data_IF_409272325730
#
_entry.id   IF_409272325730
#
_cell.length_a   1.000
_cell.length_b   1.000
_cell.length_c   1.000
_cell.angle_alpha   90.00
_cell.angle_beta   90.00
_cell.angle_gamma   90.00
#
_symmetry.space_group_name_H-M   'P 1'
#
loop_
_entity.id
_entity.type
_entity.pdbx_description
1 polymer ?
#
# COMPACT_ATOMS: atom_id res chain seq x y z
N UNK A 1 14.91 -8.53 -10.15
CA UNK A 1 13.25 -9.39 -9.50
C UNK A 1 13.15 -8.14 -8.64
N UNK A 2 11.69 -7.37 -9.17
CA UNK A 2 11.29 -6.24 -8.36
C UNK A 2 10.96 -6.61 -7.09
N UNK A 3 10.97 -5.53 -6.05
CA UNK A 3 10.90 -5.10 -4.90
C UNK A 3 9.06 -5.99 -4.01
N UNK A 4 8.37 -5.76 -5.53
CA UNK A 4 7.00 -6.78 -5.68
C UNK A 4 7.30 -7.90 -4.66
N UNK A 5 8.11 -8.78 -5.79
CA UNK A 5 8.44 -10.28 -5.78
C UNK A 5 9.41 -10.93 -4.89
N UNK A 6 9.80 -9.77 -3.89
CA UNK A 6 10.26 -10.44 -2.36
C UNK A 6 9.30 -9.72 -1.58
N UNK A 7 8.25 -9.08 -1.83
CA UNK A 7 7.20 -8.79 -0.80
C UNK A 7 6.28 -9.98 -0.49
N UNK A 8 5.71 -10.39 -1.69
CA UNK A 8 4.91 -11.84 -1.79
C UNK A 8 5.48 -13.01 -1.93
N UNK A 9 7.14 -13.46 -1.61
CA UNK A 9 7.47 -14.37 -1.30
C UNK A 9 7.62 -14.43 -0.05
N UNK A 10 7.91 -13.46 0.33
CA UNK A 10 8.40 -13.10 1.95
C UNK A 10 6.79 -13.30 2.53
N UNK A 11 5.74 -12.89 2.47
CA UNK A 11 4.63 -12.98 3.05
C UNK A 11 3.49 -14.48 2.43
N UNK A 12 4.03 -15.07 1.26
CA UNK A 12 3.58 -16.77 1.07
C UNK A 12 4.25 -17.57 2.24
N UNK A 13 6.03 -16.68 2.36
CA UNK A 13 6.44 -17.94 3.05
C UNK A 13 6.19 -17.72 4.37
N UNK A 14 6.43 -16.68 4.70
CA UNK A 14 5.73 -16.29 6.33
C UNK A 14 4.16 -16.98 6.99
N UNK A 15 3.06 -16.81 5.65
CA UNK A 15 1.88 -18.27 6.20
C UNK A 15 2.32 -19.21 6.16
N UNK A 16 2.79 -19.55 5.01
CA UNK A 16 3.14 -21.43 4.73
C UNK A 16 4.34 -21.62 6.09
N UNK A 17 5.04 -21.17 6.88
CA UNK A 17 5.89 -21.32 7.80
C UNK A 17 5.10 -21.30 9.42
N UNK A 18 4.04 -20.43 9.65
CA UNK A 18 3.46 -20.24 10.44
C UNK A 18 1.93 -21.75 10.52
N UNK A 19 1.79 -22.36 9.56
CA UNK A 19 1.30 -23.20 8.93
C UNK A 19 1.47 -24.63 9.67
N UNK A 20 3.18 -24.97 10.22
CA UNK A 20 3.48 -26.07 10.35
C UNK A 20 3.97 -26.32 11.85
N UNK A 21 3.37 -24.82 12.71
CA UNK A 21 3.98 -24.93 13.82
C UNK A 21 2.72 -24.65 15.06
N UNK A 22 1.53 -25.39 14.59
CA UNK A 22 0.32 -26.07 15.64
C UNK A 22 0.68 -26.78 16.38
N UNK A 23 1.66 -26.35 17.29
CA UNK A 23 2.03 -27.10 18.55
C UNK A 23 0.57 -26.38 19.23
N UNK A 24 -0.15 -26.95 20.29
CA UNK A 24 -0.74 -26.80 20.92
C UNK A 24 -0.54 -25.30 21.75
N UNK A 25 -1.36 -24.26 21.29
CA UNK A 25 -0.51 -22.53 21.83
C UNK A 25 -1.70 -22.77 23.10
N UNK A 26 -1.06 -22.69 24.12
CA UNK A 26 -1.52 -22.42 25.53
C UNK A 26 -2.37 -21.11 25.42
N UNK A 27 -3.73 -21.37 25.79
CA UNK A 27 -4.92 -20.60 25.72
C UNK A 27 -4.43 -19.49 27.00
N UNK A 28 -2.76 -18.81 26.88
CA UNK A 28 -2.53 -17.87 28.25
C UNK A 28 -3.12 -16.57 27.72
N UNK A 29 -4.57 -16.09 27.90
CA UNK A 29 -4.66 -14.80 27.54
C UNK A 29 -4.39 -14.00 28.20
N UNK A 30 -3.21 -13.24 27.06
CA UNK A 30 -2.63 -11.83 27.30
C UNK A 30 -3.75 -10.62 27.37
N UNK A 31 -4.45 -10.97 28.98
CA UNK A 31 -5.53 -9.92 29.76
C UNK A 31 -4.83 -9.14 30.28
N UNK A 32 -4.41 -7.69 29.76
CA UNK A 32 -3.79 -6.64 30.69
C UNK A 32 -4.56 -5.87 31.43
N UNK A 33 -4.20 -5.73 32.65
CA UNK A 33 -4.99 -5.44 33.82
C UNK A 33 -5.44 -4.03 33.73
N UNK A 34 -5.02 -3.50 32.80
CA UNK A 34 -5.17 -2.19 32.64
C UNK A 34 -6.82 -1.85 31.27
N UNK A 35 -6.44 -2.67 30.64
CA UNK A 35 -7.46 -2.95 29.51
C UNK A 35 -9.06 -3.82 30.08
N UNK A 36 -9.95 -3.19 30.46
CA UNK A 36 -11.49 -3.73 30.13
C UNK A 36 -11.83 -4.45 29.37
N UNK A 37 -12.33 -5.73 29.15
CA UNK A 37 -13.03 -6.50 28.43
C UNK A 37 -13.75 -5.66 27.58
N UNK A 38 -14.34 -4.92 27.67
CA UNK A 38 -15.82 -3.73 27.19
C UNK A 38 -14.98 -2.85 26.75
N UNK A 39 -13.91 -2.09 26.68
CA UNK A 39 -13.21 -0.99 26.46
C UNK A 39 -13.06 -1.12 25.01
N UNK A 40 -13.40 -0.06 24.25
CA UNK A 40 -13.10 -0.22 22.54
C UNK A 40 -12.39 -1.09 21.83
N UNK A 41 -11.30 -0.95 22.23
CA UNK A 41 -9.26 -1.24 21.88
C UNK A 41 -9.24 -2.43 22.47
N UNK A 42 -9.98 -3.38 23.05
CA UNK A 42 -9.95 -3.96 23.70
C UNK A 42 -9.39 -5.39 22.75
N UNK A 43 -10.14 -5.38 21.90
CA UNK A 43 -10.04 -6.90 20.40
C UNK A 43 -8.70 -6.05 19.88
N UNK A 44 -8.06 -5.03 19.29
CA UNK A 44 -7.11 -4.36 19.00
C UNK A 44 -5.97 -5.19 19.72
N UNK A 45 -6.29 -4.38 20.77
CA UNK A 45 -5.04 -4.41 22.28
C UNK A 45 -4.34 -6.14 22.43
N UNK A 46 -5.46 -7.52 22.73
CA UNK A 46 -5.22 -8.28 22.58
C UNK A 46 -4.70 -8.81 21.24
N UNK A 47 -5.02 -8.54 20.13
CA UNK A 47 -4.89 -9.31 18.56
C UNK A 47 -3.22 -8.94 18.25
N UNK A 48 -2.79 -7.48 18.79
CA UNK A 48 -1.54 -7.03 18.86
C UNK A 48 -0.32 -7.74 19.53
N UNK A 49 -0.72 -7.93 20.76
CA UNK A 49 -0.31 -8.93 21.85
C UNK A 49 0.19 -10.06 21.25
N UNK A 50 -0.71 -10.86 21.02
CA UNK A 50 -0.63 -12.19 20.71
C UNK A 50 -0.11 -12.54 19.07
N UNK A 51 -0.33 -11.45 18.40
CA UNK A 51 0.47 -11.28 17.05
C UNK A 51 1.68 -10.77 17.36
N UNK A 52 2.55 -10.55 18.81
CA UNK A 52 3.68 -10.04 19.20
C UNK A 52 4.15 -8.65 18.55
N UNK A 53 3.19 -8.01 18.05
CA UNK A 53 3.08 -6.73 17.30
C UNK A 53 3.43 -5.44 18.14
N UNK A 54 2.48 -5.66 19.36
CA UNK A 54 2.66 -4.73 20.82
C UNK A 54 3.41 -5.62 22.15
N UNK A 55 3.99 -5.02 22.49
CA UNK A 55 3.97 -5.66 23.76
C UNK A 55 3.64 -4.82 24.91
N UNK A 56 3.20 -5.17 26.10
CA UNK A 56 2.84 -4.25 27.43
C UNK A 56 3.84 -3.74 28.05
N UNK A 57 3.97 -2.99 28.41
CA UNK A 57 4.83 -1.96 29.50
C UNK A 57 5.24 -2.57 30.84
N UNK A 58 4.80 -3.62 31.17
CA UNK A 58 5.46 -4.16 32.00
C UNK A 58 4.53 -4.11 33.74
N UNK A 59 4.47 -5.23 34.66
CA UNK A 59 3.59 -5.16 35.32
C UNK A 59 2.22 -6.03 34.93
N UNK A 60 2.07 -6.81 33.78
CA UNK A 60 0.67 -7.51 33.04
C UNK A 60 0.13 -5.82 32.42
N UNK A 61 0.24 -4.95 32.05
CA UNK A 61 -0.39 -3.60 31.84
C UNK A 61 0.17 -3.87 30.29
N UNK A 62 -0.73 -2.94 29.53
CA UNK A 62 -0.58 -2.37 27.90
C UNK A 62 -0.32 -1.20 27.84
N UNK A 63 -0.51 -0.16 29.08
CA UNK A 63 -0.13 1.17 28.67
C UNK A 63 -0.94 1.99 28.20
N UNK A 64 -2.58 1.71 28.46
CA UNK A 64 -3.87 2.19 27.75
C UNK A 64 -3.34 3.72 28.40
N UNK A 65 -3.94 4.46 27.19
CA UNK A 65 -4.09 6.32 27.38
C UNK A 65 -2.38 6.49 27.13
N UNK A 66 -1.56 5.71 27.12
CA UNK A 66 -0.49 6.30 27.05
C UNK A 66 0.09 6.55 25.41
N UNK A 67 1.02 7.73 25.09
CA UNK A 67 1.44 7.97 23.85
C UNK A 67 2.33 7.30 23.35
N UNK A 68 1.99 6.98 21.85
CA UNK A 68 3.09 6.34 21.20
C UNK A 68 4.34 6.82 20.69
N UNK A 69 5.40 6.37 20.52
CA UNK A 69 6.58 7.30 19.96
C UNK A 69 6.21 6.95 18.54
N UNK A 70 7.20 7.76 17.34
CA UNK A 70 7.25 7.22 16.06
C UNK A 70 8.27 6.53 16.09
N UNK A 71 9.38 5.93 16.63
CA UNK A 71 10.16 4.42 16.75
C UNK A 71 9.45 3.33 17.22
N UNK A 72 8.15 3.62 18.38
CA UNK A 72 7.65 2.07 18.59
C UNK A 72 6.83 2.40 17.48
N UNK A 73 5.96 2.97 16.70
CA UNK A 73 5.01 2.99 15.65
C UNK A 73 5.81 2.22 14.24
N UNK A 74 7.27 2.74 13.95
CA UNK A 74 7.62 2.29 13.05
C UNK A 74 7.85 0.42 13.15
N UNK A 75 7.95 0.27 14.41
CA UNK A 75 8.73 -1.20 14.66
C UNK A 75 7.43 -1.85 14.50
N UNK A 76 6.69 -1.28 15.18
CA UNK A 76 5.24 -2.19 14.98
C UNK A 76 4.47 -2.39 13.40
N UNK A 77 5.03 -1.39 12.44
CA UNK A 77 4.99 -1.54 11.26
C UNK A 77 5.48 -2.75 10.29
N UNK A 78 7.15 -2.71 11.02
CA UNK A 78 8.19 -3.56 10.51
C UNK A 78 7.38 -4.73 10.72
N UNK A 79 6.77 -5.54 11.91
CA UNK A 79 6.29 -6.21 12.35
C UNK A 79 5.05 -6.85 11.45
N UNK A 80 3.91 -5.75 11.45
CA UNK A 80 3.04 -5.92 10.58
C UNK A 80 3.08 -6.53 9.18
N UNK A 81 4.26 -5.62 8.50
CA UNK A 81 4.37 -5.68 7.20
C UNK A 81 5.47 -6.86 7.26
N UNK A 82 6.06 -7.98 8.19
CA UNK A 82 6.76 -8.63 7.93
C UNK A 82 8.14 -8.52 7.55
N UNK A 83 8.47 -7.23 7.76
CA UNK A 83 10.10 -6.98 6.91
C UNK A 83 10.95 -7.19 8.05
N UNK A 84 12.29 -7.57 7.71
CA UNK A 84 13.41 -8.04 8.14
C UNK A 84 13.91 -7.06 8.29
N UNK A 85 14.14 -6.94 10.17
CA UNK A 85 14.84 -5.27 10.42
C UNK A 85 16.49 -5.51 9.34
N UNK A 86 16.88 -4.26 8.97
CA UNK A 86 18.02 -4.15 8.39
C UNK A 86 18.97 -3.18 9.61
N UNK A 87 20.37 -3.63 9.24
CA UNK A 87 21.00 -2.57 10.50
C UNK A 87 22.29 -1.97 9.59
N UNK A 88 22.27 -0.85 8.94
CA UNK A 88 23.33 -0.21 8.65
C UNK A 88 24.44 0.51 9.36
N UNK A 89 25.84 0.15 9.47
CA UNK A 89 26.59 0.65 9.69
C UNK A 89 26.20 2.20 10.44
N UNK A 90 26.10 2.92 9.20
CA UNK A 90 26.00 4.23 9.69
C UNK A 90 23.96 4.53 9.21
N UNK A 91 23.31 5.28 10.04
CA UNK A 91 22.11 5.67 10.00
C UNK A 91 22.11 6.44 8.93
N UNK A 92 20.82 6.25 8.65
CA UNK A 92 19.95 6.98 7.26
C UNK A 92 19.37 8.70 7.76
N UNK A 93 19.08 8.79 9.08
CA UNK A 93 19.56 10.09 10.10
C UNK A 93 20.26 10.47 10.98
N UNK A 94 20.24 11.71 11.18
CA UNK A 94 21.22 12.61 11.97
C UNK A 94 20.97 12.23 13.41
N UNK A 95 19.68 12.07 13.52
CA UNK A 95 19.20 11.69 15.26
C UNK A 95 19.01 9.91 15.21
N UNK A 96 19.49 9.15 14.76
CA UNK A 96 19.65 7.85 14.35
C UNK A 96 20.47 7.34 14.44
N UNK A 97 21.96 7.32 14.67
CA UNK A 97 23.10 6.76 14.11
C UNK A 97 23.85 5.99 15.55
N UNK A 98 23.20 6.28 16.69
CA UNK A 98 23.34 5.00 17.84
C UNK A 98 22.88 3.59 17.52
N UNK A 99 23.80 2.52 17.17
CA UNK A 99 23.12 1.48 16.56
C UNK A 99 22.99 0.60 17.72
N UNK A 100 23.35 0.91 18.49
CA UNK A 100 22.85 0.02 19.89
C UNK A 100 21.66 0.65 20.95
N UNK A 101 20.87 1.48 20.01
CA UNK A 101 19.31 1.78 20.44
C UNK A 101 18.15 0.71 19.90
N UNK A 102 17.73 0.97 20.96
CA UNK A 102 16.35 -0.39 20.24
C UNK A 102 15.52 -0.31 18.95
N UNK A 103 15.35 0.94 18.78
CA UNK A 103 14.83 1.11 17.54
C UNK A 103 15.42 1.46 16.62
N UNK A 104 16.80 1.56 16.75
CA UNK A 104 17.46 1.91 15.32
C UNK A 104 17.16 0.90 14.00
N UNK A 105 17.61 -0.18 13.76
CA UNK A 105 17.57 -1.07 12.72
C UNK A 105 16.07 -0.80 12.23
N UNK A 106 14.67 -0.95 13.21
CA UNK A 106 13.87 -0.26 12.89
C UNK A 106 12.79 1.05 11.87
N UNK A 107 13.89 2.18 12.50
CA UNK A 107 13.67 3.61 11.67
C UNK A 107 14.43 3.17 10.67
N UNK A 108 15.63 2.43 10.60
CA UNK A 108 16.48 2.02 9.25
C UNK A 108 15.27 1.53 8.22
N UNK A 109 14.58 0.59 8.59
CA UNK A 109 14.16 -0.63 7.73
C UNK A 109 12.84 0.00 7.35
N UNK A 110 12.00 0.95 8.41
CA UNK A 110 11.04 1.93 7.69
C UNK A 110 11.24 2.90 6.80
N UNK A 111 12.29 2.93 6.90
CA UNK A 111 12.67 4.24 6.01
C UNK A 111 13.33 3.49 4.76
N UNK A 112 13.76 1.86 5.06
CA UNK A 112 14.35 1.52 3.80
C UNK A 112 13.18 1.48 2.68
N UNK A 113 11.69 0.93 3.15
CA UNK A 113 10.79 0.60 2.64
C UNK A 113 9.85 1.56 2.57
N UNK A 114 10.22 2.92 2.78
CA UNK A 114 9.77 3.95 2.12
C UNK A 114 8.48 4.35 3.13
N UNK A 115 8.56 3.35 4.44
CA UNK A 115 7.16 4.36 5.32
C UNK A 115 7.37 5.75 6.18
N UNK A 116 8.63 5.46 6.31
CA UNK A 116 9.43 6.64 7.02
C UNK A 116 9.68 7.31 6.71
N UNK A 117 9.30 8.58 6.30
CA UNK A 117 10.78 9.67 5.91
C UNK A 117 10.86 10.63 6.99
N UNK A 118 12.14 11.56 6.61
CA UNK A 118 12.90 12.65 7.58
C UNK A 118 12.07 14.00 7.41
N UNK A 119 11.85 14.78 8.32
CA UNK A 119 11.94 16.13 7.59
C UNK A 119 13.38 16.61 8.20
N UNK A 120 13.83 17.16 7.36
CA UNK A 120 16.04 17.93 7.48
C UNK A 120 16.48 17.02 8.03
N UNK A 121 16.75 15.47 7.57
CA UNK A 121 17.15 14.65 7.58
C UNK A 121 17.19 14.17 9.51
N UNK A 122 15.77 14.77 10.10
CA UNK A 122 15.61 14.01 11.17
C UNK A 122 14.25 12.68 11.40
N UNK A 123 14.50 11.67 12.24
CA UNK A 123 13.48 11.05 12.38
C UNK A 123 12.61 11.33 13.21
N UNK A 124 12.63 12.24 14.62
CA UNK A 124 12.44 12.56 15.67
C UNK A 124 11.93 10.87 16.45
N UNK A 125 12.55 9.92 16.86
CA UNK A 125 12.22 8.40 17.26
C UNK A 125 11.50 8.80 18.72
N UNK A 126 12.08 9.42 19.34
CA UNK A 126 11.08 9.13 20.38
C UNK A 126 10.68 10.38 20.86
N UNK A 127 9.84 11.49 19.40
CA UNK A 127 9.33 11.98 19.64
C UNK A 127 7.60 11.25 19.65
N UNK A 128 6.28 11.73 20.38
CA UNK A 128 4.65 11.49 20.33
C UNK A 128 4.38 11.30 19.04
N UNK A 129 4.17 10.31 18.31
CA UNK A 129 3.38 10.65 16.98
C UNK A 129 2.56 10.79 16.66
N UNK A 130 1.99 11.94 15.66
CA UNK A 130 1.12 12.57 15.75
C UNK A 130 -0.10 11.18 14.99
N UNK A 131 -1.26 12.16 15.02
CA UNK A 131 -2.35 11.19 14.57
C UNK A 131 -2.60 11.26 12.30
N UNK A 132 -1.78 12.75 12.18
CA UNK A 132 -1.25 12.39 10.96
C UNK A 132 -0.25 11.83 10.52
N UNK A 133 0.89 11.57 11.47
CA UNK A 133 1.93 10.69 10.94
C UNK A 133 1.66 9.81 11.12
N UNK A 134 1.14 8.60 12.05
CA UNK A 134 0.62 7.61 12.12
C UNK A 134 -0.43 7.35 10.90
N UNK A 135 -1.33 7.95 10.44
CA UNK A 135 -1.91 7.60 8.81
C UNK A 135 -0.89 7.81 7.80
N UNK A 136 -0.03 8.81 7.50
CA UNK A 136 0.79 8.71 6.63
C UNK A 136 2.07 7.43 6.62
N UNK A 137 2.94 7.43 8.15
CA UNK A 137 3.54 5.96 8.06
C UNK A 137 2.70 4.46 7.55
N UNK A 138 1.42 4.70 8.13
CA UNK A 138 0.82 3.38 7.57
C UNK A 138 -0.01 3.36 6.07
N UNK A 139 0.22 4.37 4.98
CA UNK A 139 -0.52 5.00 3.84
C UNK A 139 0.92 3.84 3.18
N UNK A 140 1.98 4.70 3.53
CA UNK A 140 3.41 4.46 2.89
C UNK A 140 3.45 2.80 2.99
N UNK A 141 3.87 2.37 4.10
CA UNK A 141 4.00 1.29 4.32
C UNK A 141 3.23 0.38 3.54
N UNK A 142 1.90 0.18 3.12
CA UNK A 142 0.88 -0.21 2.32
C UNK A 142 1.28 -0.57 0.92
N UNK A 143 2.16 0.87 0.65
CA UNK A 143 2.88 0.93 -0.72
C UNK A 143 1.83 1.83 -1.70
N UNK A 144 0.85 2.77 -1.19
CA UNK A 144 -0.28 3.68 -1.93
C UNK A 144 0.35 5.03 -1.51
N UNK A 145 1.35 5.31 -1.07
CA UNK A 145 2.01 6.94 -0.87
C UNK A 145 1.70 7.96 -2.03
N UNK A 146 2.08 7.01 -2.98
CA UNK A 146 2.13 7.76 -4.30
C UNK A 146 0.62 8.63 -4.67
N UNK A 147 -0.51 7.69 -3.76
CA UNK A 147 -1.27 8.63 -4.27
C UNK A 147 -2.09 9.49 -3.77
N UNK A 148 -1.07 9.90 -3.00
CA UNK A 148 -1.87 10.98 -1.71
C UNK A 148 -2.07 12.37 -2.26
N UNK A 149 -1.44 12.51 -3.46
CA UNK A 149 -1.82 14.05 -4.46
C UNK A 149 -3.55 13.66 -4.55
N UNK A 150 -3.62 12.56 -5.43
CA UNK A 150 -5.51 12.27 -6.49
C UNK A 150 -6.02 12.22 -5.14
N UNK A 151 -5.51 11.42 -4.02
CA UNK A 151 -6.80 11.75 -2.74
C UNK A 151 -7.25 12.42 -2.19
N UNK A 152 -6.50 13.71 -2.16
CA UNK A 152 -6.16 14.90 -1.56
C UNK A 152 -7.53 15.44 -1.59
N UNK A 153 -8.21 15.32 -2.58
CA UNK A 153 -9.86 15.99 -2.48
C UNK A 153 -10.46 15.33 -2.27
N UNK A 154 -10.55 13.86 -1.84
CA UNK A 154 -11.63 13.48 -1.39
C UNK A 154 -11.69 13.43 0.45
N UNK A 155 -10.62 14.38 0.99
CA UNK A 155 -10.75 14.41 2.11
C UNK A 155 -11.63 14.95 2.89
N UNK A 156 -12.13 14.01 4.07
CA UNK A 156 -13.55 14.77 4.34
C UNK A 156 -13.40 15.82 5.47
N UNK A 157 -11.89 16.35 5.98
CA UNK A 157 -11.85 16.73 7.46
C UNK A 157 -11.59 18.37 6.92
N UNK A 158 -12.29 19.33 7.36
CA UNK A 158 -11.65 20.50 7.18
C UNK A 158 -10.34 21.08 8.43
N UNK A 159 -10.46 20.37 9.22
CA UNK A 159 -8.61 20.57 9.69
C UNK A 159 -7.30 19.90 9.37
N UNK A 160 -7.59 19.74 8.25
CA UNK A 160 -6.51 18.85 7.45
C UNK A 160 -5.85 19.96 6.47
N UNK A 161 -4.45 20.13 6.33
CA UNK A 161 -4.21 20.57 6.01
C UNK A 161 -2.87 19.93 5.01
N UNK A 162 -1.49 19.65 5.54
CA UNK A 162 0.00 19.17 4.34
C UNK A 162 -0.61 17.32 3.98
N UNK A 163 -1.33 16.81 5.26
CA UNK A 163 -1.63 15.13 4.84
C UNK A 163 -2.85 14.90 4.57
N UNK A 164 -3.49 16.03 4.02
CA UNK A 164 -4.90 16.09 3.22
C UNK A 164 -4.85 14.10 2.80
N UNK A 165 -3.85 13.99 1.27
CA UNK A 165 -4.36 12.73 0.52
C UNK A 165 -3.62 11.31 1.48
N UNK A 166 -2.91 11.33 2.25
CA UNK A 166 -2.70 10.49 3.58
C UNK A 166 -3.62 10.25 3.96
N UNK A 167 -4.40 11.35 4.96
CA UNK A 167 -5.58 11.26 5.56
C UNK A 167 -6.84 10.59 4.85
N UNK A 168 -7.21 11.17 3.48
CA UNK A 168 -8.11 10.38 2.76
C UNK A 168 -8.09 9.01 2.22
N UNK A 169 -6.86 8.87 1.76
CA UNK A 169 -6.53 7.47 1.88
C UNK A 169 -7.18 6.60 2.90
N UNK A 170 -5.97 6.71 4.02
CA UNK A 170 -6.48 6.20 5.49
C UNK A 170 -7.50 5.48 6.22
N UNK A 171 -8.40 6.93 5.53
CA UNK A 171 -9.63 7.20 5.64
C UNK A 171 -11.14 5.86 4.85
N UNK A 172 -10.78 6.17 3.99
CA UNK A 172 -10.81 5.24 2.42
C UNK A 172 -11.29 4.18 2.35
N UNK A 173 -9.66 3.25 3.26
CA UNK A 173 -8.91 2.28 3.63
C UNK A 173 -9.94 1.57 4.89
N UNK A 174 -10.62 2.72 5.34
CA UNK A 174 -11.12 2.44 6.87
C UNK A 174 -10.31 1.98 7.99
N UNK A 175 -8.70 2.33 7.95
CA UNK A 175 -8.03 2.17 8.71
C UNK A 175 -7.91 3.42 10.06
N UNK A 176 -8.48 4.59 9.45
CA UNK A 176 -8.79 6.10 10.27
C UNK A 176 -10.03 6.17 10.60
N UNK A 177 -10.41 6.84 11.63
CA UNK A 177 -11.75 7.94 11.74
C UNK A 177 -11.37 8.87 12.44
N UNK A 178 -12.07 9.78 11.97
CA UNK A 178 -12.39 11.69 12.61
C UNK A 178 -12.71 11.32 13.91
N UNK A 179 -12.46 12.34 14.53
CA UNK A 179 -13.11 12.87 15.96
C UNK A 179 -14.56 13.08 16.21
N UNK A 180 -14.89 13.44 14.94
CA UNK A 180 -15.95 13.94 14.70
C UNK A 180 -16.37 13.87 12.80
N UNK A 181 -17.47 14.31 12.35
CA UNK A 181 -17.87 14.30 10.69
C UNK A 181 -16.55 15.14 10.27
N UNK A 182 -16.20 16.26 10.91
CA UNK A 182 -15.51 17.18 9.81
C UNK A 182 -14.23 17.59 10.65
N UNK A 183 -13.97 16.50 11.91
CA UNK A 183 -12.81 17.44 12.44
C UNK A 183 -11.97 15.06 12.49
N UNK A 184 -10.49 15.69 12.44
CA UNK A 184 -9.29 14.71 12.43
C UNK A 184 -8.60 14.76 13.49
N UNK A 185 -8.45 16.41 13.97
CA UNK A 185 -7.32 16.06 15.10
C UNK A 185 -5.84 15.96 14.57
N UNK A 186 -5.07 16.55 13.60
CA UNK A 186 -3.70 16.04 13.17
C UNK A 186 -2.94 16.06 13.27
N UNK A 187 -2.73 16.84 14.69
CA UNK A 187 -1.41 17.48 15.33
C UNK A 187 -1.44 16.64 16.68
N UNK A 188 -2.73 15.98 17.03
CA UNK A 188 -3.16 15.41 18.51
C UNK A 188 -2.16 14.31 18.37
N UNK A 189 -1.40 13.90 19.36
CA UNK A 189 -0.53 12.56 19.51
C UNK A 189 -1.54 11.22 19.77
N UNK A 190 -1.12 9.96 19.18
CA UNK A 190 -1.81 9.18 19.01
C UNK A 190 -1.68 8.60 20.38
N UNK A 191 -2.47 7.55 20.78
CA UNK A 191 -2.48 6.85 21.96
C UNK A 191 -1.93 5.16 21.59
N UNK A 192 -1.33 4.41 22.11
CA UNK A 192 -0.97 2.88 21.78
C UNK A 192 -2.25 2.45 21.74
N UNK A 193 -3.63 2.42 22.47
CA UNK A 193 -4.70 1.71 21.82
C UNK A 193 -5.22 2.40 20.48
N UNK A 194 -4.74 3.32 19.89
CA UNK A 194 -4.83 3.87 18.75
C UNK A 194 -4.46 3.53 17.95
N UNK A 195 -2.82 3.60 18.16
CA UNK A 195 -2.30 2.28 17.26
C UNK A 195 -2.31 1.09 16.88
N UNK A 196 -3.01 0.44 17.64
CA UNK A 196 -3.59 -1.21 18.04
C UNK A 196 -4.59 -0.80 17.07
N UNK A 197 -5.43 -0.20 17.41
CA UNK A 197 -6.49 -0.23 16.10
C UNK A 197 -6.32 0.00 14.87
N UNK A 198 -5.64 1.20 14.47
CA UNK A 198 -5.30 1.05 13.40
C UNK A 198 -4.18 -0.02 12.79
N UNK A 199 -3.32 -0.73 13.48
CA UNK A 199 -2.89 -1.93 13.01
C UNK A 199 -3.78 -3.19 12.64
N UNK A 200 -4.72 -3.45 13.77
CA UNK A 200 -5.51 -4.71 13.12
C UNK A 200 -6.71 -4.39 11.94
N UNK A 201 -7.05 -3.11 12.10
CA UNK A 201 -7.76 -2.66 10.75
C UNK A 201 -7.16 -2.75 9.16
N UNK A 202 -5.84 -2.32 9.43
CA UNK A 202 -4.73 -2.55 8.34
C UNK A 202 -4.69 -3.83 8.15
N UNK A 203 -4.31 -4.75 9.33
CA UNK A 203 -4.50 -5.99 8.75
C UNK A 203 -5.55 -7.12 8.29
N UNK A 204 -6.70 -6.43 9.46
CA UNK A 204 -8.07 -7.33 8.26
C UNK A 204 -8.46 -6.57 6.90
N UNK A 205 -7.88 -5.49 6.43
CA UNK A 205 -7.92 -5.31 5.55
C UNK A 205 -6.90 -6.12 4.20
N UNK A 206 -6.28 -6.28 4.57
CA UNK A 206 -5.10 -7.08 3.76
C UNK A 206 -5.19 -8.23 3.48
N UNK A 207 -6.05 -8.81 4.81
CA UNK A 207 -6.53 -10.23 4.42
C UNK A 207 -8.01 -10.61 4.32
N UNK A 208 -8.63 -9.28 3.79
CA UNK A 208 -10.00 -9.57 3.27
C UNK A 208 -10.28 -10.17 2.18
N UNK A 209 -11.22 -11.03 1.80
CA UNK A 209 -11.56 -12.15 0.56
C UNK A 209 -11.67 -11.09 -0.17
N UNK A 210 -11.13 -11.03 -1.73
CA UNK A 210 -11.59 -10.61 -2.85
C UNK A 210 -11.36 -11.54 -3.57
N UNK A 211 -12.81 -11.31 -4.49
CA UNK A 211 -12.66 -12.54 -6.12
C UNK A 211 -12.16 -11.82 -7.33
N UNK A 212 -11.06 -12.84 -7.50
CA UNK A 212 -10.59 -12.19 -8.81
C UNK A 212 -11.54 -13.05 -10.30
N UNK A 213 -11.86 -12.62 -10.97
CA UNK A 213 -12.05 -13.45 -12.38
C UNK A 213 -11.58 -12.97 -13.81
N UNK A 214 -11.38 -13.27 -14.45
CA UNK A 214 -11.05 -13.50 -15.81
C UNK A 214 -12.38 -13.09 -17.08
N UNK A 215 -12.61 -12.35 -17.61
CA UNK A 215 -14.44 -12.03 -18.46
C UNK A 215 -13.37 -12.08 -19.65
N UNK A 216 -14.45 -11.90 -20.68
CA UNK A 216 -14.39 -11.45 -21.71
C UNK A 216 -15.26 -9.84 -21.85
N UNK A 217 -16.22 -9.76 -21.12
CA UNK A 217 -16.89 -8.71 -21.03
C UNK A 217 -17.21 -7.98 -19.49
N UNK A 218 -17.05 -6.83 -19.59
CA UNK A 218 -17.23 -6.39 -18.16
C UNK A 218 -18.76 -6.92 -17.53
N UNK A 219 -18.66 -7.17 -16.09
CA UNK A 219 -20.60 -8.00 -15.41
C UNK A 219 -20.86 -6.60 -15.34
N UNK A 220 -22.04 -6.40 -15.62
CA UNK A 220 -23.24 -5.59 -15.40
C UNK A 220 -22.74 -5.12 -13.62
N UNK A 221 -22.96 -3.91 -13.56
CA UNK A 221 -22.53 -3.35 -12.27
C UNK A 221 -21.22 -2.74 -11.91
N UNK A 222 -20.27 -3.57 -12.63
CA UNK A 222 -19.36 -3.40 -12.16
C UNK A 222 -18.15 -2.27 -12.85
N UNK A 223 -17.71 -1.36 -12.05
CA UNK A 223 -17.39 0.32 -12.49
C UNK A 223 -15.60 -0.34 -13.27
N UNK A 224 -15.64 0.06 -14.37
CA UNK A 224 -14.92 0.55 -15.00
C UNK A 224 -14.19 1.03 -14.45
N UNK A 225 -12.45 0.83 -14.43
CA UNK A 225 -11.05 1.82 -14.17
C UNK A 225 -10.72 2.02 -16.07
N UNK A 226 -10.54 3.57 -15.86
CA UNK A 226 -10.60 3.92 -16.73
C UNK A 226 -9.30 4.26 -17.53
N UNK A 227 -8.94 3.87 -18.66
CA UNK A 227 -7.59 4.43 -19.63
C UNK A 227 -7.29 5.65 -19.56
N UNK A 228 -5.74 5.73 -19.35
CA UNK A 228 -5.85 6.95 -19.90
C UNK A 228 -5.17 7.23 -21.20
N UNK A 229 -5.56 7.75 -21.89
CA UNK A 229 -5.18 7.84 -23.65
C UNK A 229 -3.74 9.10 -24.06
N UNK A 230 -3.53 10.09 -22.93
CA UNK A 230 -3.17 10.94 -22.97
C UNK A 230 -1.23 10.78 -22.99
N UNK A 231 -0.84 12.04 -23.79
CA UNK A 231 0.51 11.59 -23.62
C UNK A 231 1.39 13.17 -23.18
N UNK A 232 1.78 12.74 -21.84
CA UNK A 232 2.81 13.84 -21.39
C UNK A 232 4.33 13.87 -21.32
N UNK A 233 4.54 14.61 -22.23
CA UNK A 233 6.12 15.08 -22.77
C UNK A 233 6.38 14.13 -23.71
N UNK A 234 8.08 13.42 -23.17
CA UNK A 234 8.39 12.63 -24.33
C UNK A 234 8.50 11.04 -23.65
N UNK A 235 7.41 10.72 -22.67
CA UNK A 235 7.28 9.77 -22.25
C UNK A 235 6.22 9.24 -22.40
N UNK A 236 5.97 8.10 -22.99
CA UNK A 236 4.33 7.82 -23.43
C UNK A 236 3.80 7.38 -21.97
N UNK A 237 2.67 7.93 -21.79
CA UNK A 237 1.45 7.40 -20.69
C UNK A 237 0.92 6.84 -21.00
N UNK A 238 0.82 5.45 -20.13
CA UNK A 238 -0.07 4.03 -20.66
C UNK A 238 -1.48 4.34 -20.72
N UNK A 239 -1.68 3.99 -22.05
CA UNK A 239 -3.90 3.57 -22.15
C UNK A 239 -4.07 2.71 -21.12
N UNK A 240 -3.65 1.83 -19.97
CA UNK A 240 -4.41 1.08 -19.08
C UNK A 240 -4.33 2.15 -18.11
N UNK A 241 -5.23 1.07 -17.33
CA UNK A 241 -5.65 2.41 -16.05
C UNK A 241 -4.96 2.14 -15.25
N UNK A 242 -4.26 3.20 -14.75
CA UNK A 242 -3.40 3.60 -13.94
C UNK A 242 -3.69 3.83 -12.89
N UNK A 243 -2.96 3.66 -11.76
CA UNK A 243 -3.33 3.31 -10.18
C UNK A 243 -4.09 4.20 -9.80
N UNK A 244 -3.66 5.96 -10.11
CA UNK A 244 -4.83 6.88 -9.74
C UNK A 244 -6.26 6.56 -10.86
N UNK A 245 -6.71 5.51 -11.59
CA UNK A 245 -8.25 5.52 -12.12
C UNK A 245 -8.48 3.91 -11.32
N UNK A 246 -7.59 3.17 -11.34
CA UNK A 246 -8.18 1.99 -10.25
C UNK A 246 -8.86 2.81 -8.72
N UNK A 247 -7.70 3.75 -8.19
CA UNK A 247 -8.71 4.42 -7.23
C UNK A 247 -9.55 4.76 -7.04
N UNK A 248 -9.79 5.70 -8.25
CA UNK A 248 -10.96 6.20 -8.60
C UNK A 248 -12.49 5.17 -8.74
N UNK A 249 -12.28 4.25 -9.61
CA UNK A 249 -13.19 3.13 -10.19
C UNK A 249 -13.27 2.61 -8.67
N UNK A 250 -12.67 2.23 -7.62
CA UNK A 250 -12.84 1.79 -6.22
C UNK A 250 -13.57 2.45 -5.47
N UNK A 251 -13.36 4.00 -5.47
CA UNK A 251 -14.00 4.70 -4.88
C UNK A 251 -15.86 4.79 -5.24
N UNK A 252 -15.59 4.44 -6.75
CA UNK A 252 -16.87 4.85 -6.88
C UNK A 252 -17.64 3.73 -6.93
N UNK A 253 -16.97 2.14 -6.80
CA UNK A 253 -18.03 0.83 -6.58
C UNK A 253 -18.50 0.52 -5.06
N UNK A 254 -17.60 1.98 -3.80
CA UNK A 254 -17.90 1.78 -2.56
C UNK A 254 -17.56 0.37 -2.51
N UNK A 255 -17.75 -0.05 -0.69
CA UNK A 255 -17.43 -1.58 -0.14
C UNK A 255 -18.44 -2.38 -0.78
N UNK A 256 -17.92 -3.27 -0.74
CA UNK A 256 -18.34 -4.53 -1.15
C UNK A 256 -19.02 -4.37 -2.93
N UNK A 257 -18.71 -3.55 -3.80
CA UNK A 257 -18.88 -3.54 -4.96
C UNK A 257 -17.87 -4.10 -6.23
N UNK A 258 -17.71 -3.86 -6.97
CA UNK A 258 -16.84 -4.67 -7.75
C UNK A 258 -16.30 -2.92 -9.11
N UNK A 259 -14.72 -4.06 -9.03
CA UNK A 259 -14.68 -2.88 -10.55
C UNK A 259 -13.83 -3.91 -11.00
N UNK A 260 -14.23 -3.16 -12.99
CA UNK A 260 -13.49 -3.75 -13.82
C UNK A 260 -12.05 -3.24 -14.28
N UNK A 261 -10.97 -4.36 -14.64
CA UNK A 261 -9.73 -3.47 -15.16
C UNK A 261 -9.19 -4.33 -16.56
N UNK A 262 -8.77 -3.84 -17.31
CA UNK A 262 -8.72 -4.01 -18.65
C UNK A 262 -7.24 -4.41 -18.89
N UNK A 263 -6.64 -5.68 -19.39
CA UNK A 263 -5.37 -5.96 -19.33
C UNK A 263 -4.87 -7.16 -20.63
N UNK A 264 -5.33 -6.61 -21.44
CA UNK A 264 -5.24 -6.53 -22.81
C UNK A 264 -4.80 -6.23 -23.44
N UNK A 265 -3.04 -6.63 -24.35
CA UNK A 265 -2.11 -5.58 -24.19
C UNK A 265 -2.27 -5.17 -25.64
N UNK A 266 -1.85 -3.56 -25.62
CA UNK A 266 -2.41 -2.57 -27.10
C UNK A 266 -0.54 -2.63 -27.24
N UNK A 267 -0.58 -2.50 -28.84
CA UNK A 267 0.72 -1.95 -29.14
C UNK A 267 -0.11 -1.13 -30.23
N UNK A 268 0.53 0.54 -29.61
CA UNK A 268 0.38 1.72 -30.73
C UNK A 268 1.91 2.04 -31.23
N UNK A 269 1.68 2.78 -32.40
CA UNK A 269 2.66 3.66 -33.13
C UNK A 269 2.46 4.91 -33.28
N UNK A 270 3.66 5.72 -32.67
CA UNK A 270 3.24 6.99 -32.24
C UNK A 270 4.34 7.44 -33.26
N UNK A 271 4.01 8.93 -34.07
CA UNK A 271 5.06 9.73 -34.83
C UNK A 271 4.90 11.02 -34.48
N UNK A 272 6.09 11.59 -34.33
CA UNK A 272 5.68 13.11 -33.38
C UNK A 272 4.93 13.33 -32.05
N UNK A 273 4.77 12.99 -31.67
CA UNK A 273 3.94 12.51 -30.60
C UNK A 273 2.23 12.40 -29.94
N UNK A 274 1.89 11.66 -31.53
CA UNK A 274 0.51 11.64 -32.45
C UNK A 274 0.56 9.90 -32.71
N UNK A 275 -0.60 9.21 -31.94
CA UNK A 275 -0.89 7.87 -32.33
C UNK A 275 -1.44 7.82 -33.65
N UNK A 276 -0.72 7.33 -34.74
CA UNK A 276 -0.59 6.47 -36.08
C UNK A 276 -1.46 5.48 -36.56
N UNK A 277 -1.31 4.31 -34.96
CA UNK A 277 -1.88 3.23 -34.90
C UNK A 277 -1.80 2.91 -33.93
N UNK A 278 -2.91 1.69 -34.08
CA UNK A 278 -3.04 0.75 -32.75
C UNK A 278 -3.82 -0.69 -32.42
N UNK A 279 -3.42 -1.52 -32.42
CA UNK A 279 -4.17 -2.82 -32.55
C UNK A 279 -3.82 -3.80 -31.14
N UNK A 280 -4.75 -4.46 -31.06
CA UNK A 280 -4.78 -5.49 -29.73
C UNK A 280 -3.75 -6.41 -29.83
N UNK A 281 -2.78 -7.22 -29.14
CA UNK A 281 -2.28 -8.16 -29.19
C UNK A 281 -2.81 -9.14 -28.43
N UNK A 282 -2.56 -10.96 -29.18
CA UNK A 282 -2.66 -12.50 -28.15
C UNK A 282 -1.53 -12.05 -27.14
N UNK A 283 -2.05 -13.10 -25.61
CA UNK A 283 -1.34 -13.22 -25.44
C UNK A 283 0.28 -13.79 -26.08
N UNK A 284 0.15 -14.67 -26.75
CA UNK A 284 1.37 -15.14 -27.45
C UNK A 284 1.73 -14.23 -28.39
N UNK A 285 1.48 -13.02 -28.90
CA UNK A 285 2.14 -12.24 -29.94
C UNK A 285 2.81 -11.24 -28.88
N UNK A 286 2.26 -11.03 -27.29
CA UNK A 286 3.08 -10.69 -26.30
C UNK A 286 4.15 -11.41 -26.39
N UNK A 287 4.19 -12.43 -25.50
CA UNK A 287 4.96 -13.38 -25.25
C UNK A 287 6.32 -13.61 -26.04
N UNK A 288 5.73 -13.80 -27.70
CA UNK A 288 7.09 -13.43 -28.83
C UNK A 288 7.58 -12.01 -28.45
N UNK A 289 7.31 -11.60 -28.44
CA UNK A 289 7.70 -9.87 -28.38
C UNK A 289 8.31 -9.27 -27.35
N UNK A 290 8.04 -10.01 -26.60
CA UNK A 290 9.10 -10.11 -25.23
C UNK A 290 10.18 -10.84 -25.22
N UNK A 291 9.92 -12.30 -25.89
CA UNK A 291 11.16 -12.74 -25.80
C UNK A 291 12.17 -12.69 -26.88
N UNK A 292 11.83 -11.76 -27.74
CA UNK A 292 12.87 -11.05 -28.88
C UNK A 292 13.79 -10.41 -28.50
N UNK A 293 13.54 -9.88 -27.45
CA UNK A 293 14.50 -8.79 -26.39
C UNK A 293 15.32 -7.77 -27.66
N UNK A 294 14.60 -7.12 -28.68
CA UNK A 294 14.56 -6.08 -29.12
C UNK A 294 13.90 -4.85 -29.05
N UNK A 295 13.11 -4.78 -27.73
CA UNK A 295 12.69 -3.41 -27.62
C UNK A 295 13.45 -3.27 -26.12
N UNK A 296 13.38 -1.80 -26.21
CA UNK A 296 13.43 -1.07 -24.40
C UNK A 296 12.51 -1.37 -23.36
N UNK A 297 12.54 -1.87 -22.29
CA UNK A 297 11.52 -1.99 -21.05
C UNK A 297 11.53 -0.25 -20.65
N UNK A 298 9.87 -0.25 -19.85
CA UNK A 298 9.78 0.88 -19.49
C UNK A 298 8.54 0.39 -18.31
N UNK A 299 8.80 0.90 -16.88
CA UNK A 299 7.88 0.24 -15.88
C UNK A 299 7.72 1.69 -14.95
N UNK A 300 6.25 2.35 -14.95
CA UNK A 300 6.19 3.12 -14.66
C UNK A 300 5.55 2.87 -12.58
N UNK A 301 6.80 3.04 -11.89
CA UNK A 301 6.38 3.36 -10.18
C UNK A 301 5.07 3.97 -10.10
N UNK A 302 5.06 5.01 -10.45
CA UNK A 302 4.19 5.79 -10.13
C UNK A 302 2.21 5.50 -10.75
N UNK A 303 2.32 4.64 -11.53
CA UNK A 303 1.08 4.53 -12.61
C UNK A 303 0.84 3.20 -11.99
N UNK A 304 2.03 2.17 -11.71
CA UNK A 304 2.21 0.54 -12.15
C UNK A 304 1.13 0.21 -13.61
N UNK A 305 2.31 0.28 -14.45
CA UNK A 305 2.17 0.11 -15.63
C UNK A 305 3.38 -0.01 -16.29
N UNK A 306 3.40 -0.92 -17.10
CA UNK A 306 4.73 -1.65 -17.62
C UNK A 306 4.52 -1.47 -19.37
N UNK A 307 5.70 -1.00 -20.49
CA UNK A 307 5.76 -1.05 -21.47
C UNK A 307 6.89 -1.62 -22.36
N UNK A 308 6.80 -1.99 -23.15
CA UNK A 308 8.40 -2.19 -24.12
C UNK A 308 8.18 -1.28 -24.98
N UNK A 309 9.01 -0.59 -25.84
CA UNK A 309 9.11 0.39 -26.87
C UNK A 309 10.20 0.07 -27.51
N UNK A 310 10.49 0.17 -29.20
CA UNK A 310 11.42 0.51 -29.99
C UNK A 310 11.21 1.73 -31.14
N UNK A 311 12.31 2.52 -31.33
CA UNK A 311 12.02 3.44 -32.50
C UNK A 311 12.29 2.79 -33.76
N UNK A 312 11.77 3.29 -34.91
CA UNK A 312 11.86 2.68 -36.04
C UNK A 312 12.61 3.58 -36.92
N UNK A 313 12.89 3.13 -38.01
CA UNK A 313 13.92 4.06 -39.05
C UNK A 313 13.48 5.39 -39.88
N UNK A 314 12.02 5.25 -39.66
CA UNK A 314 10.88 6.16 -40.22
C UNK A 314 10.44 7.50 -39.26
N UNK A 315 11.50 7.39 -38.26
CA UNK A 315 11.02 8.25 -36.58
C UNK A 315 9.94 7.93 -36.18
N UNK A 316 9.69 6.51 -36.09
CA UNK A 316 7.75 6.40 -35.43
C UNK A 316 8.36 5.60 -34.36
N UNK A 317 7.53 5.43 -33.20
CA UNK A 317 7.81 4.74 -32.10
C UNK A 317 6.76 3.65 -31.69
N UNK A 318 7.26 2.74 -32.11
CA UNK A 318 5.73 1.39 -31.41
C UNK A 318 6.18 1.03 -30.02
N UNK A 319 5.31 1.26 -29.69
CA UNK A 319 5.10 1.01 -28.00
C UNK A 319 3.83 -0.64 -27.69
N UNK A 320 4.52 -0.70 -26.75
CA UNK A 320 3.13 -2.16 -26.34
C UNK A 320 3.27 -1.86 -25.03
N UNK A 321 1.83 -1.69 -24.81
CA UNK A 321 1.50 -1.75 -23.16
C UNK A 321 1.08 -2.87 -23.18
N UNK A 322 1.48 -3.37 -21.47
CA UNK A 322 0.71 -4.46 -20.96
C UNK A 322 0.70 -4.24 -19.61
N UNK A 323 -0.31 -5.41 -18.55
CA UNK A 323 -0.17 -5.46 -17.49
C UNK A 323 0.55 -6.32 -16.78
N UNK A 324 2.06 -6.47 -15.94
CA UNK A 324 2.85 -7.66 -15.79
C UNK A 324 1.67 -7.71 -14.46
N UNK A 325 1.80 -9.46 -14.36
CA UNK A 325 1.40 -9.55 -12.74
C UNK A 325 1.74 -9.12 -11.52
N UNK A 326 2.76 -8.16 -11.45
CA UNK A 326 2.90 -7.53 -10.34
C UNK A 326 2.13 -6.31 -10.43
N UNK A 327 1.97 -5.63 -11.87
CA UNK A 327 0.51 -4.42 -12.21
C UNK A 327 -0.60 -4.74 -11.56
N UNK A 328 -0.89 -5.89 -11.87
CA UNK A 328 -2.19 -6.32 -11.80
C UNK A 328 -2.54 -6.91 -10.13
N UNK A 329 -1.21 -7.31 -9.50
CA UNK A 329 -1.44 -7.63 -8.31
C UNK A 329 -1.15 -6.53 -7.06
N UNK A 330 -0.66 -5.85 -7.24
CA UNK A 330 -0.50 -4.10 -6.77
C UNK A 330 -2.35 -3.52 -7.06
N UNK A 331 -2.66 -3.25 -8.14
CA UNK A 331 -4.47 -2.85 -8.43
C UNK A 331 -5.28 -3.74 -7.47
N UNK A 332 -4.79 -4.67 -7.31
CA UNK A 332 -5.90 -6.14 -6.63
C UNK A 332 -5.47 -5.42 -5.44
N UNK A 333 -4.71 -5.44 -4.67
CA UNK A 333 -4.43 -4.88 -3.31
C UNK A 333 -5.28 -3.44 -2.85
N UNK A 334 -5.22 -2.25 -3.68
CA UNK A 334 -5.45 -1.49 -3.87
C UNK A 334 -7.16 -1.52 -3.87
N UNK A 335 -7.58 -2.37 -4.47
CA UNK A 335 -8.79 -2.24 -4.72
C UNK A 335 -9.73 -3.17 -3.17
N UNK A 336 -8.52 -4.28 -2.52
CA UNK A 336 -8.83 -5.14 -1.29
C UNK A 336 -8.94 -4.50 -0.42
N UNK A 337 -7.88 -2.99 -0.28
CA UNK A 337 -7.61 -2.00 0.91
C UNK A 337 -8.92 -1.73 1.17
N UNK A 338 -9.42 -0.89 -0.21
CA UNK A 338 -10.39 -0.07 -0.42
C UNK A 338 -11.99 -0.28 -0.30
N UNK A 339 -12.15 -2.01 0.22
CA UNK A 339 -13.11 -2.82 0.43
C UNK A 339 -13.97 -3.00 -0.72
N UNK A 340 -13.39 -3.03 -1.83
CA UNK A 340 -14.01 -3.65 -2.95
C UNK A 340 -13.81 -5.36 -2.97
N UNK A 341 -14.89 -5.69 -3.34
CA UNK A 341 -15.33 -7.65 -3.04
C UNK A 341 -14.89 -8.45 -4.28
N UNK A 342 -14.93 -7.68 -5.56
CA UNK A 342 -14.65 -8.20 -6.79
C UNK A 342 -13.72 -7.59 -7.33
N UNK A 343 -12.71 -8.16 -8.62
CA UNK A 343 -12.25 -7.37 -9.87
C UNK A 343 -12.36 -8.33 -10.84
N UNK A 344 -12.91 -8.08 -11.73
CA UNK A 344 -13.04 -8.56 -13.11
C UNK A 344 -12.08 -8.01 -14.21
N UNK A 345 -11.01 -8.97 -14.52
CA UNK A 345 -9.74 -8.31 -15.42
C UNK A 345 -10.34 -8.88 -16.81
N UNK A 346 -10.41 -8.46 -17.98
CA UNK A 346 -10.93 -8.21 -19.20
C UNK A 346 -9.33 -8.61 -19.96
N UNK A 347 -9.72 -9.56 -20.61
CA UNK A 347 -8.21 -10.54 -21.32
C UNK A 347 -8.38 -10.14 -22.49
#
# INVERSE_FOLDING_TARGET
MTRLFRRLTALMLTVLLLMSGVGAAQKNGTAFSDVPEDHWAARSVRWCAEYRLMNGIGGGKFGLGLTMTRAAYALTLCRLMGWELVSPDKGSFTDNQDTEKWYYSAIETAYTHGALTGESRLCRPDDAITREEMAMMTVRALGFGVLSGTAAADCPFTDVSVARGYIALAYRMGLIKGVSRYSFEPKATATREQAAAVLLRAYDRLHATLTLDYVEQAPEGSVQAESITEMSGSVPVSPRAPLESVYAAACRAGEGGSVTLYAVPLEQTTRGGVVTGSRTLTAEELSALLAAGNMRSHHSEQHQSSCVYRAEKDGSVVTVWYESAADVMEKLELCRLLGVSAVYVIK
#
